data_IF_008167063716
#
_entry.id   IF_008167063716
#
_cell.length_a   1.000
_cell.length_b   1.000
_cell.length_c   1.000
_cell.angle_alpha   90.00
_cell.angle_beta   90.00
_cell.angle_gamma   90.00
#
_symmetry.space_group_name_H-M   'P 1'
#
loop_
_entity.id
_entity.type
_entity.pdbx_description
1 polymer ?
#
# COMPACT_ATOMS: atom_id res chain seq x y z
N UNK A 1 -34.22 18.52 -18.41
CA UNK A 1 -32.58 17.99 -18.60
C UNK A 1 -32.59 17.84 -19.89
N UNK A 2 -31.44 18.18 -20.83
CA UNK A 2 -31.41 17.81 -22.15
C UNK A 2 -30.98 16.58 -22.52
N UNK A 3 -31.66 15.82 -23.57
CA UNK A 3 -31.26 14.51 -24.07
C UNK A 3 -30.08 13.81 -24.28
N UNK A 4 -28.88 15.11 -24.36
CA UNK A 4 -27.74 15.10 -24.13
C UNK A 4 -26.95 14.78 -23.21
N UNK A 5 -27.24 15.67 -22.17
CA UNK A 5 -26.95 15.69 -20.77
C UNK A 5 -27.45 13.87 -20.19
N UNK A 6 -28.61 13.59 -20.39
CA UNK A 6 -29.26 12.29 -20.01
C UNK A 6 -28.37 11.10 -20.60
N UNK A 7 -28.12 11.22 -22.17
CA UNK A 7 -26.72 10.14 -22.44
C UNK A 7 -25.72 10.28 -21.73
N UNK A 8 -24.84 11.62 -22.04
CA UNK A 8 -23.44 11.55 -20.98
C UNK A 8 -23.83 11.23 -19.51
N UNK A 9 -24.50 11.49 -19.06
CA UNK A 9 -24.81 10.80 -17.61
C UNK A 9 -24.70 9.19 -17.93
N UNK A 10 -25.86 8.46 -18.37
CA UNK A 10 -25.47 7.20 -18.65
C UNK A 10 -24.50 6.53 -19.31
N UNK A 11 -24.01 7.18 -20.31
CA UNK A 11 -22.59 6.79 -20.62
C UNK A 11 -21.21 7.29 -19.28
N UNK A 12 -21.43 7.78 -18.64
CA UNK A 12 -20.65 8.14 -17.17
C UNK A 12 -20.98 7.06 -16.16
N UNK A 13 -22.03 6.44 -15.76
CA UNK A 13 -22.46 5.44 -14.88
C UNK A 13 -22.08 3.83 -15.76
N UNK A 14 -22.50 3.90 -17.23
CA UNK A 14 -21.66 2.73 -17.54
C UNK A 14 -20.21 2.69 -17.38
N UNK A 15 -19.33 3.83 -17.70
CA UNK A 15 -18.02 3.52 -18.14
C UNK A 15 -17.53 3.76 -16.61
N UNK A 16 -18.18 3.94 -15.36
CA UNK A 16 -17.48 4.37 -14.27
C UNK A 16 -17.52 2.75 -13.70
N UNK A 17 -18.27 1.51 -13.93
CA UNK A 17 -18.39 0.23 -13.59
C UNK A 17 -17.01 -0.40 -14.39
N UNK A 18 -17.27 -0.90 -14.99
CA UNK A 18 -15.65 -1.11 -15.54
C UNK A 18 -14.31 -0.28 -15.53
N UNK A 19 -14.32 0.95 -14.79
CA UNK A 19 -13.17 1.81 -13.92
C UNK A 19 -13.20 1.32 -12.64
N UNK A 20 -14.14 1.30 -11.97
CA UNK A 20 -14.36 1.00 -10.59
C UNK A 20 -13.56 -0.61 -10.39
N UNK A 21 -14.10 -1.36 -11.26
CA UNK A 21 -13.58 -2.89 -11.09
C UNK A 21 -12.26 -3.27 -11.69
N UNK A 22 -11.80 -2.27 -12.18
CA UNK A 22 -10.37 -2.33 -12.82
C UNK A 22 -9.18 -1.46 -11.74
N UNK A 23 -10.18 -0.22 -11.28
CA UNK A 23 -9.18 0.33 -10.45
C UNK A 23 -9.13 -0.44 -9.03
N UNK A 24 -10.14 -1.05 -8.75
CA UNK A 24 -9.88 -1.96 -7.48
C UNK A 24 -9.20 -3.50 -7.55
N UNK A 25 -9.01 -4.13 -8.71
CA UNK A 25 -8.40 -4.97 -9.36
C UNK A 25 -7.34 -4.81 -8.94
N UNK A 26 -6.14 -3.77 -9.73
CA UNK A 26 -5.36 -3.35 -10.13
C UNK A 26 -4.60 -2.93 -8.58
N UNK A 27 -5.88 -2.45 -7.86
CA UNK A 27 -5.34 -2.40 -6.07
C UNK A 27 -4.69 -2.99 -5.10
N UNK A 28 -5.54 -4.39 -4.96
CA UNK A 28 -5.38 -5.61 -4.65
C UNK A 28 -4.10 -6.28 -5.53
N UNK A 29 -3.99 -6.05 -6.53
CA UNK A 29 -2.75 -6.87 -7.37
C UNK A 29 -1.44 -6.38 -6.73
N UNK A 30 -1.59 -4.69 -6.65
CA UNK A 30 -0.21 -3.96 -6.41
C UNK A 30 -0.33 -4.08 -4.61
N UNK A 31 -1.11 -4.00 -3.75
CA UNK A 31 -0.97 -4.87 -2.63
C UNK A 31 -0.42 -6.22 -2.36
N UNK A 32 -0.78 -7.10 -3.19
CA UNK A 32 -0.56 -8.48 -3.30
C UNK A 32 1.19 -8.23 -3.36
N UNK A 33 1.32 -7.92 -4.65
CA UNK A 33 2.74 -8.05 -4.79
C UNK A 33 3.53 -7.36 -4.16
N UNK A 34 3.33 -5.80 -3.57
CA UNK A 34 4.52 -5.05 -2.67
C UNK A 34 4.10 -6.33 -1.17
N UNK A 35 3.15 -6.69 -0.74
CA UNK A 35 2.97 -7.21 0.75
C UNK A 35 4.65 -9.14 0.16
N UNK A 36 4.59 -9.03 -1.07
CA UNK A 36 5.14 -10.57 -1.06
C UNK A 36 7.02 -10.09 -1.40
N UNK A 37 6.70 -8.95 -2.05
CA UNK A 37 8.08 -7.86 -1.84
C UNK A 37 8.81 -7.80 -0.43
N UNK A 38 7.82 -7.61 0.20
CA UNK A 38 8.27 -6.70 2.02
C UNK A 38 8.24 -7.89 2.15
N UNK A 39 7.72 -9.18 2.26
CA UNK A 39 7.76 -10.49 2.56
C UNK A 39 8.95 -10.96 3.02
N UNK A 40 9.41 -11.15 1.58
CA UNK A 40 10.88 -11.83 1.31
C UNK A 40 11.66 -10.71 1.47
N UNK A 41 11.66 -9.83 1.66
CA UNK A 41 12.51 -8.98 2.40
C UNK A 41 12.72 -8.99 3.86
N UNK A 42 11.75 -9.27 4.12
CA UNK A 42 11.72 -8.93 5.60
C UNK A 42 11.83 -10.44 6.59
N UNK A 43 11.69 -11.58 5.64
CA UNK A 43 12.05 -12.75 6.10
C UNK A 43 13.36 -12.78 7.36
N UNK A 44 14.42 -12.46 6.67
CA UNK A 44 16.02 -12.77 7.21
C UNK A 44 15.93 -11.90 8.26
N UNK A 45 15.27 -10.57 8.64
CA UNK A 45 15.21 -9.53 9.19
C UNK A 45 14.29 -9.35 10.71
N UNK A 46 14.05 -10.92 10.52
CA UNK A 46 12.16 -10.47 11.44
C UNK A 46 11.76 -12.20 12.37
N UNK A 47 12.46 -12.16 13.19
CA UNK A 47 12.38 -13.42 14.21
C UNK A 47 10.63 -14.02 13.98
N UNK A 48 10.76 -15.49 14.48
CA UNK A 48 9.38 -15.82 14.37
C UNK A 48 7.87 -15.29 15.97
N UNK A 49 9.17 -14.64 16.72
CA UNK A 49 8.58 -13.83 17.94
C UNK A 49 7.37 -12.54 17.32
N UNK A 50 6.93 -12.18 17.54
CA UNK A 50 5.78 -11.10 17.19
C UNK A 50 6.84 -9.97 16.96
N UNK A 51 7.47 -9.16 15.94
CA UNK A 51 8.29 -7.71 15.50
C UNK A 51 7.73 -7.07 15.06
N UNK A 52 7.68 -5.66 16.01
CA UNK A 52 7.01 -4.28 15.57
C UNK A 52 7.67 -3.91 14.48
N UNK A 53 7.74 -3.86 13.45
CA UNK A 53 7.79 -2.93 12.05
C UNK A 53 7.67 -1.65 12.22
N UNK A 54 8.74 -1.21 12.29
CA UNK A 54 8.33 0.84 11.94
C UNK A 54 7.97 1.02 10.55
N UNK A 55 7.18 1.64 9.89
CA UNK A 55 6.89 1.74 8.47
C UNK A 55 6.41 3.65 8.27
N UNK A 56 6.48 3.76 7.04
CA UNK A 56 6.25 5.30 6.88
C UNK A 56 4.91 5.54 6.65
N UNK A 57 4.11 4.39 5.89
CA UNK A 57 2.94 3.70 4.94
C UNK A 57 3.20 1.99 5.05
N UNK A 58 1.86 1.66 4.78
CA UNK A 58 2.11 0.27 4.46
C UNK A 58 3.08 0.13 3.04
N UNK A 59 1.85 0.46 1.69
CA UNK A 59 2.45 0.35 0.43
C UNK A 59 2.04 1.47 -0.42
N UNK A 60 2.28 1.66 -1.82
CA UNK A 60 1.86 2.67 -2.58
C UNK A 60 0.92 2.60 -3.59
N UNK A 61 -0.57 2.60 -3.57
CA UNK A 61 -1.21 2.90 -4.26
C UNK A 61 -1.08 2.45 -5.80
N UNK A 62 -1.91 1.53 -6.46
CA UNK A 62 -1.19 1.20 -7.60
C UNK A 62 -1.67 2.36 -8.90
N UNK A 63 -0.62 2.81 -9.69
CA UNK A 63 -0.59 3.59 -11.04
C UNK A 63 -1.74 4.14 -11.86
N UNK A 64 -2.38 2.94 -11.80
CA UNK A 64 -3.79 2.68 -12.55
C UNK A 64 -4.90 3.37 -11.39
N UNK A 65 -4.97 3.06 -10.37
CA UNK A 65 -6.19 3.64 -8.99
C UNK A 65 -5.58 5.36 -9.33
N UNK A 66 -4.81 5.37 -8.90
CA UNK A 66 -4.10 6.86 -9.10
C UNK A 66 -4.36 7.64 -9.78
N UNK A 67 -4.28 7.49 -11.26
CA UNK A 67 -4.45 7.94 -12.48
C UNK A 67 -6.57 8.02 -12.98
N UNK A 68 -6.75 6.66 -12.35
CA UNK A 68 -8.70 6.90 -12.69
C UNK A 68 -8.91 7.75 -11.35
N UNK A 69 -8.62 7.85 -11.01
CA UNK A 69 -9.39 8.74 -9.49
C UNK A 69 -9.09 10.37 -9.46
N UNK A 70 -8.36 10.52 -10.45
CA UNK A 70 -8.24 11.98 -11.30
C UNK A 70 -9.40 12.28 -11.77
N UNK A 71 -9.85 11.08 -12.66
CA UNK A 71 -11.11 11.17 -13.57
C UNK A 71 -12.70 11.06 -12.64
N UNK A 72 -12.21 9.86 -12.10
CA UNK A 72 -13.52 9.37 -11.26
C UNK A 72 -13.20 10.11 -9.20
N UNK A 73 -13.00 10.93 -8.81
CA UNK A 73 -12.96 11.28 -7.46
C UNK A 73 -13.51 10.46 -6.68
N UNK A 74 -14.76 9.74 -6.96
CA UNK A 74 -15.70 9.34 -6.11
C UNK A 74 -14.56 7.71 -5.63
N UNK A 75 -14.16 7.25 -6.17
CA UNK A 75 -13.01 6.31 -6.07
C UNK A 75 -12.57 6.11 -5.07
N UNK A 76 -12.05 7.12 -4.67
CA UNK A 76 -11.13 7.48 -3.31
C UNK A 76 -11.83 7.08 -2.03
N UNK A 77 -13.29 7.18 -2.68
CA UNK A 77 -14.19 6.55 -1.24
C UNK A 77 -14.48 5.15 -1.28
N UNK A 78 -14.49 4.54 -2.35
CA UNK A 78 -14.45 3.33 -2.60
C UNK A 78 -14.15 2.26 -2.64
N UNK A 79 -12.75 2.45 -3.02
CA UNK A 79 -11.60 1.81 -3.29
C UNK A 79 -10.46 1.92 -1.98
N UNK A 80 -10.45 0.81 -1.64
CA UNK A 80 -9.40 1.27 -0.31
C UNK A 80 -8.13 1.44 -0.29
N UNK A 81 -7.08 2.33 0.06
CA UNK A 81 -5.87 2.90 0.27
C UNK A 81 -5.19 1.69 0.47
N UNK A 82 -4.13 1.55 -0.15
CA UNK A 82 -2.89 0.57 -0.35
C UNK A 82 -1.92 1.27 0.76
N UNK A 83 -1.76 2.91 1.01
CA UNK A 83 -0.83 3.04 2.09
C UNK A 83 -1.20 3.44 3.44
N UNK A 84 -2.77 3.08 3.55
CA UNK A 84 -3.16 3.49 4.77
C UNK A 84 -2.94 1.95 5.98
N UNK A 85 -2.09 2.45 7.21
CA UNK A 85 -2.04 1.42 8.15
C UNK A 85 -3.17 1.21 9.02
N UNK A 86 -3.87 0.20 8.69
CA UNK A 86 -5.34 -0.02 9.19
C UNK A 86 -5.29 -1.41 9.77
N UNK A 87 -6.28 -2.37 10.56
CA UNK A 87 -6.62 -3.41 10.99
C UNK A 87 -6.54 -4.40 9.33
N UNK A 88 -7.44 -3.95 8.87
CA UNK A 88 -7.94 -4.64 6.78
C UNK A 88 -6.73 -5.18 6.42
N UNK A 89 -6.13 -4.39 5.98
CA UNK A 89 -5.07 -3.85 5.57
C UNK A 89 -3.52 -4.87 6.18
N UNK A 90 -3.71 -4.31 7.35
CA UNK A 90 -2.85 -5.32 8.32
C UNK A 90 -2.65 -6.85 7.89
N UNK A 91 -3.84 -7.01 8.56
CA UNK A 91 -5.08 -8.24 8.47
C UNK A 91 -4.39 -9.34 6.90
N UNK A 92 -4.79 -8.18 6.01
CA UNK A 92 -4.03 -8.50 4.23
C UNK A 92 -2.83 -8.93 4.00
N UNK A 93 -1.78 -8.33 4.81
CA UNK A 93 -0.61 -8.44 4.32
C UNK A 93 -0.26 -10.02 5.31
N UNK A 94 -0.77 -10.07 6.53
CA UNK A 94 -0.44 -11.30 7.17
C UNK A 94 -1.11 -12.85 6.47
N UNK A 95 -2.10 -12.15 6.13
CA UNK A 95 -2.45 -13.70 5.36
C UNK A 95 -2.30 -14.10 3.95
N UNK A 96 -1.40 -12.93 3.41
CA UNK A 96 -0.98 -13.25 1.67
C UNK A 96 0.40 -13.82 2.47
N UNK A 97 1.27 -13.46 3.35
CA UNK A 97 2.71 -13.40 3.37
C UNK A 97 2.94 -14.30 4.70
N UNK A 98 2.09 -14.73 5.66
CA UNK A 98 2.38 -15.46 6.59
C UNK A 98 3.12 -15.28 7.92
N UNK A 99 3.61 -13.92 7.29
CA UNK A 99 4.59 -13.59 8.55
C UNK A 99 3.77 -12.69 9.59
N UNK A 100 4.23 -12.86 10.98
CA UNK A 100 3.24 -12.34 12.14
C UNK A 100 4.41 -11.37 12.67
N UNK A 101 4.06 -10.01 11.43
CA UNK A 101 4.45 -8.61 12.02
C UNK A 101 3.40 -7.41 12.31
N UNK A 102 3.72 -6.73 13.54
CA UNK A 102 2.53 -5.45 13.81
C UNK A 102 3.50 -4.38 13.07
N UNK A 103 2.42 -3.39 12.28
CA UNK A 103 3.52 -2.16 11.57
C UNK A 103 2.79 -1.39 12.51
N UNK A 104 3.86 -0.60 12.58
CA UNK A 104 3.40 0.87 13.19
C UNK A 104 3.91 1.88 12.38
N UNK A 105 3.13 3.20 12.22
CA UNK A 105 3.64 4.53 11.75
C UNK A 105 4.49 5.10 12.29
N UNK A 106 5.70 5.38 11.23
CA UNK A 106 6.76 6.38 11.93
C UNK A 106 7.16 7.57 11.19
N UNK A 107 7.98 8.81 11.42
CA UNK A 107 8.47 9.70 10.51
C UNK A 107 9.84 9.76 10.57
N UNK A 108 9.83 9.18 8.99
CA UNK A 108 11.11 8.89 8.41
C UNK A 108 12.57 10.11 9.01
N UNK A 109 11.92 11.54 9.01
CA UNK A 109 12.75 12.24 9.37
C UNK A 109 13.09 12.14 10.98
N UNK A 110 12.40 11.46 11.81
CA UNK A 110 12.52 10.95 13.16
C UNK A 110 14.12 9.76 12.82
N UNK A 111 14.30 9.68 12.05
CA UNK A 111 15.27 8.16 12.12
C UNK A 111 16.87 8.65 11.63
N UNK A 112 17.46 9.16 12.50
CA UNK A 112 18.59 9.34 12.17
C UNK A 112 19.46 7.97 11.29
N UNK A 113 19.55 8.37 10.07
CA UNK A 113 20.54 7.61 8.77
C UNK A 113 21.75 7.51 8.97
N UNK A 114 22.48 8.21 9.83
CA UNK A 114 23.91 7.49 10.03
C UNK A 114 24.20 6.83 11.46
N UNK A 115 23.22 6.63 12.08
CA UNK A 115 22.82 5.72 12.93
C UNK A 115 22.43 4.47 12.79
N UNK A 116 21.82 3.96 11.45
CA UNK A 116 20.86 3.33 10.79
C UNK A 116 21.95 2.39 9.74
N UNK A 117 22.12 0.78 9.93
CA UNK A 117 22.21 0.47 8.98
C UNK A 117 21.17 0.26 7.76
N UNK A 118 21.39 0.39 5.95
CA UNK A 118 20.73 0.28 5.47
C UNK A 118 20.85 -1.53 4.92
N UNK A 119 20.11 -2.08 5.32
CA UNK A 119 19.99 -3.37 5.20
C UNK A 119 19.16 -3.86 3.68
N UNK A 120 18.33 -3.54 3.25
CA UNK A 120 17.77 -3.67 2.02
C UNK A 120 17.01 -2.65 1.22
N UNK A 121 17.54 -2.36 -0.04
CA UNK A 121 16.53 -0.80 -1.11
C UNK A 121 16.62 -1.66 -2.04
N UNK A 122 15.09 -1.38 -2.51
CA UNK A 122 14.42 -1.72 -3.81
C UNK A 122 13.48 -0.71 -4.31
N UNK A 123 12.80 -1.09 -5.35
CA UNK A 123 12.17 0.13 -6.10
C UNK A 123 10.84 0.48 -5.23
N UNK A 124 10.26 -0.32 -4.40
CA UNK A 124 9.39 -0.13 -3.58
C UNK A 124 9.81 0.30 -1.99
N UNK A 125 10.77 0.16 -1.65
CA UNK A 125 11.02 0.99 0.14
C UNK A 125 12.44 0.33 0.30
N UNK A 126 13.15 0.85 1.23
CA UNK A 126 13.97 1.37 1.84
C UNK A 126 14.11 0.27 3.55
N UNK A 127 15.31 -0.54 3.69
CA UNK A 127 14.79 -1.27 4.77
C UNK A 127 16.29 -1.10 6.29
N UNK A 128 15.75 -0.09 6.83
CA UNK A 128 16.78 0.16 7.93
C UNK A 128 16.77 -1.07 9.10
N UNK A 129 17.87 -0.92 9.71
CA UNK A 129 18.11 -1.31 11.57
C UNK A 129 18.57 -0.55 12.19
N UNK A 130 18.25 -0.30 13.17
CA UNK A 130 18.60 0.60 14.08
C UNK A 130 18.27 0.01 15.89
N UNK A 131 19.54 -0.47 16.47
CA UNK A 131 18.55 -1.42 17.57
C UNK A 131 18.22 -2.37 18.09
N UNK A 132 17.99 -3.10 16.57
CA UNK A 132 17.30 -4.45 17.01
C UNK A 132 15.93 -4.03 16.80
N UNK A 133 15.40 -2.69 16.07
CA UNK A 133 14.42 -2.87 15.67
C UNK A 133 14.61 -2.00 13.52
N UNK A 134 13.04 -2.65 13.40
CA UNK A 134 13.34 -2.84 11.37
C UNK A 134 12.44 -1.35 11.39
N UNK A 135 12.77 -0.59 10.63
CA UNK A 135 12.25 0.62 9.76
C UNK A 135 12.07 0.69 8.68
N UNK A 136 11.18 0.17 7.78
CA UNK A 136 10.95 0.40 6.52
C UNK A 136 10.17 1.88 5.91
N UNK A 137 10.78 2.08 5.18
CA UNK A 137 10.73 3.58 4.29
C UNK A 137 10.37 3.23 2.91
N UNK A 138 8.85 3.73 2.70
CA UNK A 138 8.09 3.31 1.42
C UNK A 138 8.05 4.20 0.72
N UNK A 139 8.81 4.25 -0.46
CA UNK A 139 9.76 5.55 -1.82
C UNK A 139 8.43 5.27 -2.40
#
# INVERSE_FOLDING_TARGET
MSKTAVCLFCVYLLSFTFVYASALSHQKESFERQSMILAGDLKDLVNRDTVTVHSTSLFKDSPVFVNSSKNYPILKELVPPNEALYWPNQFLFRTYTGLNVNMEIFDINALNKEESDLMKSNYYHDIYVKDSEVFVHVK
#
